data_IF_849367022147
#
_entry.id   IF_849367022147
#
_cell.length_a   1.000
_cell.length_b   1.000
_cell.length_c   1.000
_cell.angle_alpha   90.00
_cell.angle_beta   90.00
_cell.angle_gamma   90.00
#
_symmetry.space_group_name_H-M   'P 1'
#
loop_
_entity.id
_entity.type
_entity.pdbx_description
1 polymer ?
#
# COMPACT_ATOMS: atom_id res chain seq x y z
N UNK A 1 -19.31 20.72 47.56
CA UNK A 1 -20.80 20.19 47.02
C UNK A 1 -20.83 19.34 45.67
N UNK A 2 -20.75 18.39 45.41
CA UNK A 2 -20.61 18.21 44.37
C UNK A 2 -21.63 18.34 43.31
N UNK A 3 -21.48 18.15 42.00
CA UNK A 3 -22.13 18.83 40.72
C UNK A 3 -22.90 17.67 39.81
N UNK A 4 -24.11 17.48 39.43
CA UNK A 4 -24.12 16.96 38.47
C UNK A 4 -25.37 15.74 39.02
N UNK A 5 -26.63 15.57 38.49
CA UNK A 5 -27.12 15.49 36.83
C UNK A 5 -28.37 15.97 36.47
N UNK A 6 -28.44 16.09 35.65
CA UNK A 6 -29.91 16.69 35.13
C UNK A 6 -30.79 15.76 34.53
N UNK A 7 -31.87 15.41 34.92
CA UNK A 7 -33.10 14.78 33.81
C UNK A 7 -32.81 13.98 32.35
N UNK A 8 -32.20 12.85 32.74
CA UNK A 8 -32.22 11.79 31.57
C UNK A 8 -32.47 10.49 32.32
N UNK A 9 -33.81 10.35 32.25
CA UNK A 9 -34.65 9.13 32.06
C UNK A 9 -35.29 8.89 30.45
N UNK A 10 -35.10 7.67 30.12
CA UNK A 10 -35.86 7.43 28.32
C UNK A 10 -34.80 7.33 27.45
N UNK A 11 -34.03 7.18 27.16
CA UNK A 11 -33.02 6.45 25.96
C UNK A 11 -32.86 5.65 26.25
N UNK A 12 -33.93 4.52 26.53
CA UNK A 12 -34.00 2.79 26.31
C UNK A 12 -33.10 2.48 25.08
N UNK A 13 -32.50 2.70 24.03
CA UNK A 13 -32.62 2.40 22.92
C UNK A 13 -31.00 1.79 22.39
N UNK A 14 -30.37 0.87 22.60
CA UNK A 14 -29.20 -0.01 23.08
C UNK A 14 -28.24 0.09 21.51
N UNK A 15 -28.93 0.61 20.32
CA UNK A 15 -28.87 1.00 18.75
C UNK A 15 -27.56 2.24 18.84
N UNK A 16 -27.94 3.33 19.90
CA UNK A 16 -27.53 4.85 19.55
C UNK A 16 -26.31 5.08 20.06
N UNK A 17 -26.06 4.80 21.50
CA UNK A 17 -24.60 4.58 22.24
C UNK A 17 -23.51 3.65 21.57
N UNK A 18 -23.89 2.47 20.95
CA UNK A 18 -23.00 1.48 20.50
C UNK A 18 -22.29 1.95 19.39
N UNK A 19 -22.74 2.37 18.41
CA UNK A 19 -22.75 2.34 16.81
C UNK A 19 -23.10 4.15 16.61
N UNK A 20 -22.28 5.18 16.56
CA UNK A 20 -22.55 6.60 15.95
C UNK A 20 -22.90 6.36 14.71
N UNK A 21 -22.39 5.73 13.68
CA UNK A 21 -22.87 5.80 12.29
C UNK A 21 -23.36 4.68 11.69
N UNK A 22 -23.89 3.58 12.88
CA UNK A 22 -24.65 2.36 12.21
C UNK A 22 -23.62 1.57 10.91
N UNK A 23 -22.13 1.63 11.08
CA UNK A 23 -21.73 1.24 10.29
C UNK A 23 -21.17 -0.43 10.41
N UNK A 24 -21.10 -0.77 11.40
CA UNK A 24 -21.28 -2.59 11.91
C UNK A 24 -22.47 -3.49 11.55
N UNK A 25 -23.35 -2.46 11.65
CA UNK A 25 -24.57 -3.35 11.97
C UNK A 25 -25.21 -3.53 10.17
N UNK A 26 -24.77 -2.12 9.31
CA UNK A 26 -24.96 -2.60 8.02
C UNK A 26 -23.66 -3.18 7.49
N UNK A 27 -22.85 -3.76 8.19
CA UNK A 27 -21.66 -4.91 7.03
C UNK A 27 -22.00 -6.11 7.89
N UNK A 28 -22.79 -6.16 8.53
CA UNK A 28 -22.99 -7.66 9.34
C UNK A 28 -24.28 -8.12 8.44
N UNK A 29 -25.50 -7.08 8.28
CA UNK A 29 -26.65 -7.26 7.49
C UNK A 29 -26.01 -7.65 6.02
N UNK A 30 -25.12 -6.87 5.38
CA UNK A 30 -24.45 -6.87 4.15
C UNK A 30 -23.93 -8.15 3.86
N UNK A 31 -23.36 -8.87 5.16
CA UNK A 31 -22.53 -10.07 5.40
C UNK A 31 -23.30 -11.51 5.17
N UNK A 32 -24.36 -11.36 6.07
CA UNK A 32 -25.54 -12.17 5.92
C UNK A 32 -26.25 -12.27 4.59
N UNK A 33 -26.50 -11.57 4.10
CA UNK A 33 -27.55 -11.78 2.66
C UNK A 33 -25.87 -11.98 1.85
N UNK A 34 -24.72 -11.81 1.93
CA UNK A 34 -23.24 -12.26 0.65
C UNK A 34 -23.62 -13.67 1.18
N UNK A 35 -23.30 -14.31 2.56
CA UNK A 35 -23.46 -15.49 2.77
C UNK A 35 -24.64 -16.27 2.73
N UNK A 36 -26.12 -15.68 2.55
CA UNK A 36 -26.97 -16.59 1.88
C UNK A 36 -26.58 -16.76 0.45
N UNK A 37 -26.50 -15.93 -0.54
CA UNK A 37 -26.53 -15.78 -1.52
C UNK A 37 -25.31 -16.33 -2.46
N UNK A 38 -24.57 -16.67 -1.95
CA UNK A 38 -22.97 -17.54 -1.64
C UNK A 38 -23.57 -19.11 -1.88
N UNK A 39 -24.61 -19.03 -0.68
CA UNK A 39 -24.84 -20.71 -0.49
C UNK A 39 -25.87 -20.89 -1.28
N UNK A 40 -26.60 -20.29 -1.49
CA UNK A 40 -28.01 -20.45 -3.05
C UNK A 40 -27.35 -20.41 -4.40
N UNK A 41 -25.77 -20.06 -4.59
CA UNK A 41 -25.61 -19.69 -5.93
C UNK A 41 -24.79 -21.42 -6.23
N UNK A 42 -24.15 -21.67 -5.01
CA UNK A 42 -23.30 -23.24 -5.25
C UNK A 42 -24.41 -24.06 -4.70
N UNK A 43 -25.65 -24.05 -4.43
CA UNK A 43 -26.70 -25.12 -4.32
C UNK A 43 -27.13 -25.05 -5.79
N UNK A 44 -27.16 -23.64 -6.55
CA UNK A 44 -27.75 -24.04 -7.69
C UNK A 44 -26.66 -24.31 -9.00
N UNK A 45 -25.92 -25.04 -8.41
CA UNK A 45 -24.99 -25.68 -9.17
C UNK A 45 -23.35 -24.64 -9.92
N UNK A 46 -23.70 -23.37 -9.54
CA UNK A 46 -22.60 -22.48 -9.55
C UNK A 46 -21.25 -22.84 -9.23
N UNK A 47 -20.18 -23.24 -10.07
CA UNK A 47 -18.81 -23.04 -9.42
C UNK A 47 -18.56 -22.55 -8.40
N UNK A 48 -17.58 -22.72 -7.51
CA UNK A 48 -17.31 -21.33 -6.32
C UNK A 48 -16.44 -20.20 -7.30
N UNK A 49 -16.59 -19.69 -8.33
CA UNK A 49 -16.49 -18.58 -8.90
C UNK A 49 -17.89 -17.60 -8.80
N UNK A 50 -18.56 -18.20 -9.47
CA UNK A 50 -20.06 -17.69 -9.58
C UNK A 50 -20.59 -18.14 -7.94
N UNK A 51 -20.64 -19.12 -7.14
CA UNK A 51 -20.69 -18.24 -5.48
C UNK A 51 -20.04 -17.18 -4.89
N UNK A 52 -18.49 -17.07 -4.96
CA UNK A 52 -17.77 -15.88 -4.69
C UNK A 52 -18.07 -14.73 -5.16
N UNK A 53 -19.25 -14.88 -6.85
CA UNK A 53 -19.70 -13.61 -7.51
C UNK A 53 -20.86 -13.05 -6.88
N UNK A 54 -21.72 -13.97 -6.57
CA UNK A 54 -23.37 -13.88 -5.96
C UNK A 54 -23.11 -13.46 -4.49
N UNK A 55 -21.77 -13.64 -3.68
CA UNK A 55 -21.63 -13.09 -2.49
C UNK A 55 -21.57 -12.27 -2.43
N UNK A 56 -20.13 -11.59 -3.40
CA UNK A 56 -19.67 -10.12 -3.84
C UNK A 56 -20.35 -8.75 -4.50
N UNK A 57 -21.39 -9.54 -5.03
CA UNK A 57 -22.37 -8.59 -5.79
C UNK A 57 -23.30 -7.59 -4.92
N UNK A 58 -23.83 -8.36 -3.54
CA UNK A 58 -24.11 -7.73 -2.49
C UNK A 58 -23.84 -6.65 -2.17
N UNK A 59 -22.59 -5.86 -1.96
CA UNK A 59 -21.74 -5.09 -1.83
C UNK A 59 -21.59 -4.32 -3.48
N UNK A 60 -22.41 -4.32 -3.97
CA UNK A 60 -22.82 -3.60 -5.30
C UNK A 60 -21.54 -3.70 -6.74
N UNK A 61 -21.79 -4.72 -7.72
CA UNK A 61 -20.81 -5.11 -8.27
C UNK A 61 -20.26 -4.14 -9.12
N UNK A 62 -20.87 -2.93 -9.18
CA UNK A 62 -19.84 -1.43 -9.31
C UNK A 62 -18.85 -0.70 -8.30
N UNK A 63 -19.19 -1.18 -7.13
CA UNK A 63 -18.36 -0.54 -6.59
C UNK A 63 -17.33 -1.55 -5.66
N UNK A 64 -17.52 -3.00 -6.23
CA UNK A 64 -16.34 -4.38 -6.35
C UNK A 64 -15.73 -4.15 -7.13
N UNK A 65 -16.14 -3.99 -8.44
CA UNK A 65 -15.34 -3.75 -9.72
C UNK A 65 -14.42 -2.42 -9.71
N UNK A 66 -14.93 -1.44 -9.45
CA UNK A 66 -14.15 -0.08 -8.95
C UNK A 66 -12.88 -0.45 -7.80
N UNK A 67 -13.18 -0.81 -6.62
CA UNK A 67 -12.33 -1.06 -5.83
C UNK A 67 -10.90 -2.43 -6.17
N UNK A 68 -11.70 -3.48 -6.80
CA UNK A 68 -10.75 -4.54 -7.64
C UNK A 68 -9.88 -3.56 -8.35
N UNK A 69 -10.31 -2.87 -9.67
CA UNK A 69 -9.54 -2.11 -10.43
C UNK A 69 -8.56 -1.49 -9.94
N UNK A 70 -9.34 -0.16 -8.95
CA UNK A 70 -8.23 0.36 -7.85
C UNK A 70 -7.23 -0.06 -7.71
N UNK A 71 -7.13 -1.33 -7.29
CA UNK A 71 -6.33 -2.36 -5.83
C UNK A 71 -5.02 -2.88 -7.19
N UNK A 72 -5.45 -3.16 -8.75
CA UNK A 72 -4.91 -3.99 -9.56
C UNK A 72 -4.31 -2.77 -9.93
N UNK A 73 -4.94 -1.08 -10.34
CA UNK A 73 -4.19 -0.01 -10.95
C UNK A 73 -2.90 0.30 -10.11
N UNK A 74 -3.07 0.71 -8.62
CA UNK A 74 -1.83 0.95 -7.86
C UNK A 74 -1.10 -0.49 -7.69
N UNK A 75 -1.69 -1.41 -7.45
CA UNK A 75 -0.06 -3.05 -7.66
C UNK A 75 0.47 -2.54 -8.66
N UNK A 76 -0.28 -2.24 -10.14
CA UNK A 76 0.71 -2.21 -11.15
C UNK A 76 1.69 -1.41 -11.18
N UNK A 77 0.83 0.20 -10.74
CA UNK A 77 1.91 1.15 -10.65
C UNK A 77 3.23 1.39 -8.92
N UNK A 78 2.79 0.43 -8.36
CA UNK A 78 4.11 0.33 -7.39
C UNK A 78 5.02 -0.59 -7.70
N UNK A 79 4.61 -1.84 -8.90
CA UNK A 79 5.45 -2.77 -9.41
C UNK A 79 6.48 -1.61 -10.30
N UNK A 80 6.94 -0.95 -10.65
CA UNK A 80 7.17 0.27 -11.31
C UNK A 80 8.72 0.86 -10.51
N UNK A 81 8.38 0.77 -9.44
CA UNK A 81 9.16 1.75 -8.54
C UNK A 81 10.23 0.09 -7.75
N UNK A 82 9.95 -0.93 -7.94
CA UNK A 82 10.38 -2.17 -7.36
C UNK A 82 11.76 -2.88 -7.78
N UNK A 83 11.61 -2.04 -9.14
CA UNK A 83 13.01 -2.16 -10.04
C UNK A 83 13.28 -1.40 -10.37
N UNK A 84 15.23 -1.68 -11.20
CA UNK A 84 15.50 -0.04 -11.37
C UNK A 84 14.70 0.34 -12.83
N UNK A 85 14.40 1.50 -12.49
CA UNK A 85 14.16 2.33 -13.86
C UNK A 85 14.78 2.29 -15.32
N UNK A 86 13.46 3.10 -15.94
CA UNK A 86 14.87 3.06 -17.25
C UNK A 86 15.14 4.22 -17.33
N UNK A 87 15.97 4.91 -16.61
CA UNK A 87 17.00 5.91 -16.47
C UNK A 87 18.43 5.36 -15.45
N UNK A 88 17.95 3.64 -14.99
CA UNK A 88 19.12 3.87 -13.93
C UNK A 88 20.32 2.78 -15.17
N UNK A 89 20.97 4.16 -15.56
CA UNK A 89 22.40 4.02 -15.91
C UNK A 89 23.68 3.19 -15.29
N UNK A 90 23.48 4.06 -14.08
CA UNK A 90 24.80 3.10 -12.97
C UNK A 90 24.19 3.09 -11.85
N UNK A 91 25.04 2.24 -10.45
CA UNK A 91 24.37 2.13 -9.34
C UNK A 91 25.86 2.33 -8.52
N UNK A 92 26.10 2.12 -6.92
CA UNK A 92 27.16 1.45 -6.22
C UNK A 92 26.53 0.56 -5.68
N UNK A 93 27.31 -0.83 -5.20
CA UNK A 93 26.97 -1.51 -4.40
C UNK A 93 26.73 -1.10 -3.02
N UNK A 94 24.92 -1.83 -2.21
CA UNK A 94 24.85 -1.56 -1.03
C UNK A 94 25.42 -1.98 -0.22
N UNK A 95 26.04 -1.75 0.47
CA UNK A 95 26.76 -2.27 1.77
C UNK A 95 26.04 -2.98 2.93
N UNK A 96 24.59 -2.35 2.97
CA UNK A 96 23.67 -2.91 3.77
C UNK A 96 22.54 -2.44 3.44
N UNK A 97 21.23 -2.83 4.18
CA UNK A 97 19.75 -2.65 3.82
C UNK A 97 19.73 -1.42 4.83
N UNK A 98 20.64 -0.15 4.84
CA UNK A 98 20.51 0.83 5.60
C UNK A 98 20.90 2.01 4.50
N UNK A 99 19.48 2.47 4.83
CA UNK A 99 19.40 4.10 3.80
C UNK A 99 20.19 5.33 4.16
N UNK A 100 21.15 4.94 5.21
CA UNK A 100 22.51 5.81 5.51
C UNK A 100 23.53 5.27 4.49
N UNK A 101 24.06 6.15 4.09
CA UNK A 101 25.32 5.89 3.18
C UNK A 101 26.76 7.06 3.81
N UNK A 102 27.52 6.56 3.34
CA UNK A 102 29.23 6.82 4.26
C UNK A 102 29.62 7.88 2.82
N UNK A 103 30.74 8.33 3.85
CA UNK A 103 30.84 10.08 2.87
C UNK A 103 31.32 9.76 1.45
N UNK A 104 32.27 8.39 0.93
CA UNK A 104 32.04 7.96 -0.03
C UNK A 104 31.10 7.34 -1.14
N UNK A 105 30.03 6.56 -0.87
CA UNK A 105 29.10 6.20 -1.51
C UNK A 105 28.22 6.93 -1.89
N UNK A 106 28.04 8.51 -0.52
CA UNK A 106 27.51 9.66 -1.20
C UNK A 106 27.71 10.20 -1.93
N UNK A 107 28.70 10.83 -1.92
CA UNK A 107 29.84 11.01 -3.39
C UNK A 107 29.28 10.85 -4.54
N UNK A 108 29.77 9.09 -4.35
CA UNK A 108 30.19 8.48 -5.62
C UNK A 108 28.71 8.76 -5.90
N UNK A 109 27.24 8.43 -4.93
CA UNK A 109 26.05 8.04 -5.49
C UNK A 109 25.40 9.93 -5.94
N UNK A 110 25.83 10.80 -5.56
CA UNK A 110 25.65 11.86 -6.00
C UNK A 110 26.36 12.37 -7.89
N UNK A 111 27.37 12.00 -7.72
CA UNK A 111 27.93 11.80 -9.36
C UNK A 111 27.13 11.14 -10.54
N UNK A 112 26.59 10.32 -9.90
CA UNK A 112 26.10 8.92 -10.50
C UNK A 112 24.86 9.68 -10.70
N UNK A 113 23.92 10.46 -10.22
CA UNK A 113 22.41 11.10 -9.98
C UNK A 113 22.98 12.63 -11.04
N UNK A 114 23.75 13.17 -10.80
CA UNK A 114 24.13 14.39 -11.17
C UNK A 114 24.57 14.42 -12.85
N UNK A 115 24.97 13.08 -12.81
CA UNK A 115 25.60 12.94 -14.31
C UNK A 115 23.65 12.19 -15.03
N UNK A 116 23.47 11.12 -14.36
CA UNK A 116 22.15 10.95 -15.28
C UNK A 116 20.61 10.72 -14.75
N UNK A 117 21.01 10.99 -13.58
CA UNK A 117 19.60 11.77 -13.28
C UNK A 117 18.78 10.70 -11.97
N UNK A 118 17.94 10.78 -11.80
CA UNK A 118 16.83 9.67 -11.21
C UNK A 118 16.83 8.24 -11.77
N UNK A 119 17.25 7.39 -11.34
CA UNK A 119 17.15 6.31 -11.97
C UNK A 119 15.78 5.89 -12.20
N UNK A 120 14.28 6.39 -11.88
CA UNK A 120 13.21 6.09 -11.76
C UNK A 120 12.44 6.99 -13.10
N UNK A 121 12.69 8.26 -12.98
CA UNK A 121 11.79 9.30 -14.07
C UNK A 121 12.65 10.33 -14.74
N UNK A 122 14.18 10.08 -14.47
CA UNK A 122 15.31 10.75 -15.07
C UNK A 122 15.56 12.23 -14.87
N UNK A 123 14.56 12.75 -14.09
CA UNK A 123 14.90 14.22 -13.26
C UNK A 123 16.28 14.74 -12.74
N UNK A 124 16.64 15.30 -13.28
CA UNK A 124 18.40 15.80 -12.80
C UNK A 124 18.48 16.41 -11.20
N UNK A 125 17.07 17.19 -10.87
CA UNK A 125 16.96 17.40 -9.17
C UNK A 125 16.42 16.22 -8.21
N UNK A 126 17.31 16.23 -7.39
CA UNK A 126 17.61 15.21 -6.24
C UNK A 126 16.24 15.76 -4.73
N UNK A 127 15.60 17.09 -5.72
CA UNK A 127 14.89 17.21 -4.58
C UNK A 127 14.99 17.09 -3.13
N UNK A 128 16.01 17.08 -2.73
CA UNK A 128 16.10 16.97 -1.50
C UNK A 128 16.98 18.58 -0.60
N UNK A 129 16.64 18.53 0.41
CA UNK A 129 17.03 19.83 1.00
C UNK A 129 18.33 20.45 1.29
N UNK A 130 18.94 19.03 1.00
CA UNK A 130 20.59 19.07 0.87
C UNK A 130 21.49 18.84 -0.32
N UNK A 131 20.60 18.64 -1.35
CA UNK A 131 20.64 18.69 -2.54
C UNK A 131 21.78 16.86 -2.97
N UNK A 132 21.24 16.33 -2.03
CA UNK A 132 21.69 15.07 -2.08
C UNK A 132 20.96 13.93 -2.59
N UNK A 133 20.95 13.07 -3.27
CA UNK A 133 20.67 11.46 -4.22
C UNK A 133 20.59 10.62 -2.89
N UNK A 134 19.28 10.41 -3.00
CA UNK A 134 18.81 9.32 -2.03
C UNK A 134 19.16 7.77 -2.91
N UNK A 135 19.70 7.21 -1.89
CA UNK A 135 20.32 5.54 -2.42
C UNK A 135 19.23 4.52 -2.38
N UNK A 136 18.40 4.56 -3.41
CA UNK A 136 17.28 3.47 -4.15
C UNK A 136 18.17 2.04 -3.97
N UNK A 137 17.39 1.33 -2.72
CA UNK A 137 17.92 0.00 -2.88
C UNK A 137 16.92 -1.19 -3.70
N UNK A 138 17.95 -1.79 -4.76
CA UNK A 138 17.58 -2.70 -5.92
C UNK A 138 18.05 -3.54 -5.55
N UNK A 139 17.36 -4.93 -5.62
CA UNK A 139 15.73 -4.91 -5.35
C UNK A 139 15.24 -3.95 -3.91
N UNK A 140 14.19 -3.63 -3.82
CA UNK A 140 13.49 -2.67 -2.51
C UNK A 140 13.90 -3.92 -1.05
N UNK A 141 14.24 -3.53 0.00
CA UNK A 141 14.34 -4.26 1.02
C UNK A 141 13.43 -5.06 1.62
N UNK A 142 11.65 -3.85 1.63
CA UNK A 142 11.18 -4.66 2.24
C UNK A 142 10.44 -5.81 1.42
N UNK A 143 10.59 -5.98 0.42
CA UNK A 143 10.36 -6.66 -0.67
C UNK A 143 10.90 -7.96 -0.79
N UNK A 144 12.75 -7.54 -0.66
CA UNK A 144 13.63 -8.83 -0.72
C UNK A 144 13.46 -10.12 0.34
N UNK A 145 12.47 -10.91 0.18
CA UNK A 145 12.79 -11.80 1.18
C UNK A 145 13.46 -13.03 0.93
N UNK A 146 14.59 -12.49 0.03
CA UNK A 146 15.67 -13.77 -0.15
C UNK A 146 17.16 -13.17 -0.17
N UNK A 147 16.61 -11.88 0.70
CA UNK A 147 18.13 -11.33 1.30
C UNK A 147 19.46 -11.03 0.05
N UNK A 148 18.43 -11.10 -1.10
CA UNK A 148 19.51 -10.53 -2.06
C UNK A 148 20.65 -9.88 -2.20
N UNK A 149 21.58 -9.52 -2.69
CA UNK A 149 22.77 -8.35 -2.51
C UNK A 149 21.64 -7.32 -3.50
N UNK A 150 21.75 -6.19 -3.19
CA UNK A 150 21.24 -5.39 -3.43
C UNK A 150 22.03 -3.87 -4.09
N UNK A 151 21.35 -3.47 -5.17
CA UNK A 151 22.35 -2.46 -5.44
C UNK A 151 21.52 -0.70 -5.23
N UNK A 152 22.43 0.27 -5.47
CA UNK A 152 22.07 1.78 -4.78
C UNK A 152 21.84 2.58 -5.90
N UNK A 153 20.59 3.05 -6.67
CA UNK A 153 20.45 4.03 -7.23
C UNK A 153 20.13 5.32 -7.11
N UNK A 154 20.76 5.84 -7.82
CA UNK A 154 20.28 7.53 -7.03
C UNK A 154 18.60 7.94 -7.51
N UNK A 155 18.11 8.74 -6.73
CA UNK A 155 16.56 8.68 -6.70
C UNK A 155 16.13 10.14 -6.37
N UNK A 156 15.55 10.50 -6.92
CA UNK A 156 14.79 11.95 -6.08
C UNK A 156 13.93 11.95 -4.99
N UNK A 157 13.60 12.87 -4.42
CA UNK A 157 12.64 12.60 -3.23
C UNK A 157 11.14 11.97 -3.37
N UNK A 158 11.07 13.03 -4.93
CA UNK A 158 9.43 12.65 -5.02
C UNK A 158 9.32 11.31 -5.38
N UNK A 159 10.41 10.79 -6.26
CA UNK A 159 10.51 9.22 -6.52
C UNK A 159 10.45 8.15 -5.49
N UNK A 160 11.41 8.38 -4.55
CA UNK A 160 11.79 7.59 -3.31
C UNK A 160 10.26 7.93 -2.41
N UNK A 161 9.62 8.73 -1.89
CA UNK A 161 8.22 8.77 -1.27
C UNK A 161 7.77 8.38 -2.00
N UNK A 162 7.24 7.64 -3.29
CA UNK A 162 5.94 7.50 -3.91
C UNK A 162 6.40 5.60 -4.22
N UNK A 163 7.76 5.42 -4.02
CA UNK A 163 8.18 3.97 -3.99
C UNK A 163 8.36 3.44 -2.09
N UNK A 164 8.63 4.28 -1.42
CA UNK A 164 8.21 3.95 -0.18
C UNK A 164 6.37 3.43 0.47
N UNK A 165 6.02 4.37 0.21
CA UNK A 165 4.27 4.64 -0.08
C UNK A 165 4.00 2.78 -0.38
N UNK A 166 4.40 2.84 -2.05
CA UNK A 166 3.92 1.50 -2.41
C UNK A 166 4.95 0.35 -1.69
N UNK A 167 5.98 0.10 -1.36
CA UNK A 167 6.37 -0.07 -0.52
C UNK A 167 6.18 -1.04 0.67
N UNK A 168 5.62 0.04 1.72
CA UNK A 168 4.67 -0.25 2.73
C UNK A 168 3.17 -0.76 2.74
N UNK A 169 2.46 -0.08 1.91
CA UNK A 169 1.45 -1.03 1.40
C UNK A 169 1.32 -2.39 1.00
N UNK A 170 2.28 -2.99 0.15
CA UNK A 170 2.66 -4.05 -0.15
C UNK A 170 3.41 -4.89 0.94
N UNK A 171 3.96 -4.78 1.96
CA UNK A 171 4.76 -5.51 3.16
C UNK A 171 3.50 -5.60 4.08
N UNK A 172 2.57 -4.59 4.12
CA UNK A 172 1.76 -4.23 5.35
C UNK A 172 0.63 -5.44 4.64
N UNK A 173 0.55 -5.89 3.35
CA UNK A 173 -0.72 -6.32 2.85
C UNK A 173 0.21 -7.99 2.94
N UNK A 174 1.15 -8.30 2.96
CA UNK A 174 2.04 -9.61 3.04
C UNK A 174 2.19 -10.05 3.97
N UNK A 175 2.15 -9.09 5.32
CA UNK A 175 2.46 -9.26 6.59
C UNK A 175 0.84 -9.84 7.09
N UNK A 176 -0.35 -9.12 6.97
CA UNK A 176 -1.75 -9.79 7.28
C UNK A 176 -2.27 -11.07 6.64
N UNK A 177 -0.96 -11.71 5.61
CA UNK A 177 -1.19 -13.27 4.80
C UNK A 177 -0.28 -14.29 5.97
N UNK A 178 0.39 -13.69 6.41
CA UNK A 178 0.84 -14.89 7.54
C UNK A 178 0.19 -14.79 9.00
#
# INVERSE_FOLDING_TARGET
MITQNGYTYANNNPVMLVDPDGHWVWLAVNAGFAAYDGYKAYKAGKGWKGAAWAAASNFGPGKVFKGAKKALGFAKKGKKYFKPGAYAKKSIPARSTSSRLNKKERRVLNKIGDKYGCHSCGTKNPGTKSGNWIGDHQPVTALNRYRKKQKLYPHCKACSSKQGGYASAYSRKMNKRR
#
